data_IF_244947055495
#
_entry.id   IF_244947055495
#
_cell.length_a   1.000
_cell.length_b   1.000
_cell.length_c   1.000
_cell.angle_alpha   90.00
_cell.angle_beta   90.00
_cell.angle_gamma   90.00
#
_symmetry.space_group_name_H-M   'P 1'
#
loop_
_entity.id
_entity.type
_entity.pdbx_description
1 polymer ?
#
# COMPACT_ATOMS: atom_id res chain seq x y z
N UNK A 1 -20.37 11.83 -39.56
CA UNK A 1 -20.70 10.72 -39.48
C UNK A 1 -20.03 9.28 -39.18
N UNK A 2 -20.11 9.15 -37.84
CA UNK A 2 -19.45 7.87 -36.92
C UNK A 2 -18.36 7.99 -36.96
N UNK A 3 -17.12 8.53 -36.04
CA UNK A 3 -16.01 7.35 -35.36
C UNK A 3 -16.66 7.26 -33.60
N UNK A 4 -17.09 6.35 -33.75
CA UNK A 4 -17.80 5.34 -32.66
C UNK A 4 -16.07 4.55 -32.18
N UNK A 5 -15.38 4.91 -31.60
CA UNK A 5 -14.16 4.48 -30.53
C UNK A 5 -15.03 3.79 -29.36
N UNK A 6 -15.46 2.81 -30.15
CA UNK A 6 -15.98 1.68 -28.72
C UNK A 6 -14.95 0.63 -27.79
N UNK A 7 -14.09 1.11 -27.11
CA UNK A 7 -13.40 0.66 -26.01
C UNK A 7 -13.59 0.79 -24.67
N UNK A 8 -14.40 0.52 -24.12
CA UNK A 8 -15.10 0.62 -22.63
C UNK A 8 -15.45 -0.77 -21.95
N UNK A 9 -15.33 -1.67 -22.56
CA UNK A 9 -15.94 -3.38 -22.32
C UNK A 9 -14.67 -4.20 -21.37
N UNK A 10 -13.36 -3.83 -22.21
CA UNK A 10 -12.27 -4.78 -21.34
C UNK A 10 -12.00 -4.31 -20.05
N UNK A 11 -11.84 -2.80 -19.70
CA UNK A 11 -10.96 -2.06 -19.62
C UNK A 11 -12.04 -2.41 -17.97
N UNK A 12 -13.47 -2.17 -17.72
CA UNK A 12 -14.27 -2.54 -16.92
C UNK A 12 -14.60 -3.98 -16.43
N UNK A 13 -14.20 -5.13 -17.30
CA UNK A 13 -14.11 -6.51 -17.07
C UNK A 13 -12.79 -6.82 -16.58
N UNK A 14 -11.81 -6.03 -16.65
CA UNK A 14 -10.48 -6.36 -15.83
C UNK A 14 -10.74 -6.04 -14.49
N UNK A 15 -11.33 -4.38 -14.26
CA UNK A 15 -11.85 -3.57 -13.02
C UNK A 15 -12.60 -5.16 -12.45
N UNK A 16 -13.85 -5.41 -12.81
CA UNK A 16 -14.53 -6.44 -12.44
C UNK A 16 -13.86 -7.66 -11.71
N UNK A 17 -12.85 -8.05 -12.20
CA UNK A 17 -12.38 -9.27 -11.78
C UNK A 17 -11.39 -8.84 -10.53
N UNK A 18 -10.92 -8.11 -11.10
CA UNK A 18 -9.86 -7.18 -9.64
C UNK A 18 -10.63 -7.05 -8.29
N UNK A 19 -11.93 -6.45 -8.29
CA UNK A 19 -12.97 -6.16 -7.37
C UNK A 19 -13.09 -7.52 -6.50
N UNK A 20 -13.63 -8.99 -7.40
CA UNK A 20 -14.06 -10.00 -7.26
C UNK A 20 -12.62 -10.84 -6.53
N UNK A 21 -11.45 -10.22 -6.90
CA UNK A 21 -10.04 -10.73 -6.40
C UNK A 21 -9.93 -10.48 -4.72
N UNK A 22 -9.83 -8.87 -5.08
CA UNK A 22 -10.25 -8.39 -3.80
C UNK A 22 -11.20 -8.76 -2.59
N UNK A 23 -12.11 -8.78 -3.16
CA UNK A 23 -13.53 -9.15 -1.94
C UNK A 23 -13.05 -10.61 -1.40
N UNK A 24 -12.85 -12.02 -2.33
CA UNK A 24 -12.53 -12.70 -1.99
C UNK A 24 -11.13 -13.21 -0.95
N UNK A 25 -10.28 -12.37 -1.50
CA UNK A 25 -8.98 -12.27 -0.40
C UNK A 25 -9.40 -11.78 1.03
N UNK A 26 -10.05 -10.79 0.61
CA UNK A 26 -10.76 -9.79 2.24
C UNK A 26 -11.55 -11.04 2.90
N UNK A 27 -12.55 -11.67 2.18
CA UNK A 27 -12.89 -12.35 3.49
C UNK A 27 -12.49 -13.44 4.22
N UNK A 28 -11.24 -13.74 3.33
CA UNK A 28 -10.43 -14.87 4.08
C UNK A 28 -9.64 -14.11 5.49
N UNK A 29 -8.89 -12.73 4.58
CA UNK A 29 -8.00 -12.50 5.66
C UNK A 29 -8.81 -11.77 7.17
N UNK A 30 -9.92 -11.05 6.80
CA UNK A 30 -11.07 -10.31 7.80
C UNK A 30 -10.88 -10.95 9.32
N UNK A 31 -10.81 -12.40 9.43
CA UNK A 31 -10.78 -12.75 10.53
C UNK A 31 -9.77 -13.14 11.55
N UNK A 32 -8.88 -12.30 10.76
CA UNK A 32 -7.14 -12.30 11.07
C UNK A 32 -7.02 -10.84 11.90
N UNK A 33 -8.29 -9.78 11.27
CA UNK A 33 -7.54 -8.51 11.88
C UNK A 33 -8.24 -8.36 13.58
N UNK A 34 -8.23 -9.50 14.24
CA UNK A 34 -8.46 -9.56 15.61
C UNK A 34 -9.25 -8.79 16.34
N UNK A 35 -10.98 -8.52 16.29
CA UNK A 35 -11.58 -7.58 17.03
C UNK A 35 -11.08 -8.07 18.57
N UNK A 36 -10.62 -6.73 19.49
CA UNK A 36 -10.15 -6.83 20.75
C UNK A 36 -11.27 -7.01 21.55
N UNK A 37 -11.34 -7.67 22.66
CA UNK A 37 -12.39 -7.90 23.31
C UNK A 37 -13.78 -7.11 23.82
N UNK A 38 -13.56 -5.89 23.11
CA UNK A 38 -14.48 -4.76 23.66
C UNK A 38 -15.32 -4.98 22.50
N UNK A 39 -15.01 -5.56 21.38
CA UNK A 39 -15.90 -5.42 19.97
C UNK A 39 -16.79 -6.46 19.88
N UNK A 40 -16.94 -7.31 20.73
CA UNK A 40 -17.86 -8.70 21.10
C UNK A 40 -19.02 -8.69 21.79
N UNK A 41 -19.23 -6.67 22.11
CA UNK A 41 -20.07 -6.59 22.89
C UNK A 41 -20.80 -6.03 22.34
N UNK A 42 -20.69 -5.10 21.05
CA UNK A 42 -21.58 -4.33 20.22
C UNK A 42 -21.64 -5.42 18.76
N UNK A 43 -22.58 -6.01 18.47
CA UNK A 43 -22.79 -6.92 17.20
C UNK A 43 -22.10 -5.97 15.92
N UNK A 44 -20.92 -7.07 15.71
CA UNK A 44 -20.30 -6.66 14.23
C UNK A 44 -20.74 -5.26 13.65
N UNK A 45 -19.71 -3.98 12.83
CA UNK A 45 -19.94 -3.08 12.83
C UNK A 45 -19.47 -3.57 11.14
N UNK A 46 -20.70 -2.94 10.18
CA UNK A 46 -20.63 -3.10 8.99
C UNK A 46 -19.77 -2.70 7.96
N UNK A 47 -18.17 -1.87 8.30
CA UNK A 47 -16.95 -1.78 8.23
C UNK A 47 -16.21 -3.18 7.98
N UNK A 48 -16.74 -4.17 8.82
CA UNK A 48 -15.96 -5.54 8.19
C UNK A 48 -16.60 -6.20 7.17
N UNK A 49 -17.30 -5.37 6.21
CA UNK A 49 -17.74 -6.29 4.98
C UNK A 49 -17.40 -5.42 3.48
N UNK A 50 -16.68 -4.22 3.87
CA UNK A 50 -16.21 -3.92 2.70
C UNK A 50 -14.65 -4.10 2.90
N UNK A 51 -13.69 -4.16 1.50
CA UNK A 51 -12.46 -4.15 1.61
C UNK A 51 -11.98 -2.97 1.89
N UNK A 52 -10.77 -2.72 2.38
CA UNK A 52 -9.98 -1.77 2.68
C UNK A 52 -9.35 -1.12 1.27
N UNK A 53 -8.81 -0.38 0.97
CA UNK A 53 -8.27 0.33 0.08
C UNK A 53 -7.15 -0.51 -0.47
N UNK A 54 -6.99 -1.00 -1.70
CA UNK A 54 -6.07 -1.67 -2.17
C UNK A 54 -5.05 -0.66 -3.11
N UNK A 55 -3.84 -1.18 -3.47
CA UNK A 55 -2.50 -0.80 -3.73
C UNK A 55 -1.26 -1.18 -4.25
N UNK A 56 -0.28 -0.78 -5.24
CA UNK A 56 0.73 -1.81 -5.50
C UNK A 56 1.89 -1.01 -5.87
N UNK A 57 3.03 -1.40 -5.42
CA UNK A 57 4.20 -1.06 -5.70
C UNK A 57 5.06 -0.98 -7.45
N UNK A 58 4.03 -1.23 -8.14
CA UNK A 58 4.28 -1.09 -9.41
C UNK A 58 4.45 -2.54 -10.16
N UNK A 59 4.49 -2.86 -11.43
CA UNK A 59 4.41 -3.86 -12.11
C UNK A 59 6.13 -4.66 -12.24
N UNK A 60 7.17 -4.06 -11.72
CA UNK A 60 8.02 -4.44 -12.70
C UNK A 60 8.54 -5.21 -11.08
N UNK A 61 10.33 -5.37 -11.63
CA UNK A 61 11.18 -6.59 -10.69
C UNK A 61 11.11 -6.32 -9.46
N UNK A 62 11.54 -4.20 -9.47
CA UNK A 62 11.80 -3.76 -8.44
C UNK A 62 10.50 -3.68 -7.16
N UNK A 63 9.28 -3.80 -7.92
CA UNK A 63 7.90 -4.12 -7.24
C UNK A 63 7.68 -5.03 -6.55
N UNK A 64 7.52 -6.32 -7.68
CA UNK A 64 7.89 -7.56 -6.76
C UNK A 64 8.93 -7.72 -6.02
N UNK A 65 10.07 -7.71 -5.33
CA UNK A 65 10.99 -7.45 -4.44
C UNK A 65 10.72 -7.05 -3.68
N UNK A 66 10.00 -5.74 -3.61
CA UNK A 66 9.68 -5.31 -2.48
C UNK A 66 8.21 -5.37 -1.36
N UNK A 67 7.57 -6.18 -2.36
CA UNK A 67 6.40 -7.33 -1.86
C UNK A 67 6.81 -8.38 -1.80
N UNK A 68 8.21 -8.72 -1.99
CA UNK A 68 7.96 -10.31 -1.17
C UNK A 68 8.92 -9.90 0.07
N UNK A 69 9.47 -8.60 0.05
CA UNK A 69 9.74 -8.07 1.44
C UNK A 69 8.75 -8.19 2.51
N UNK A 70 7.98 -7.15 2.06
CA UNK A 70 6.62 -7.44 2.91
C UNK A 70 6.41 -8.68 3.54
N UNK A 71 6.20 -9.58 3.15
CA UNK A 71 5.80 -10.42 2.58
C UNK A 71 6.48 -11.60 3.49
N UNK A 72 8.03 -11.27 3.79
CA UNK A 72 8.58 -11.88 4.90
C UNK A 72 8.85 -11.48 6.17
N UNK A 73 8.59 -10.36 5.98
CA UNK A 73 8.38 -9.43 7.23
C UNK A 73 9.81 -8.85 7.51
N UNK A 74 10.18 -8.33 6.22
CA UNK A 74 11.63 -7.49 6.35
C UNK A 74 11.11 -6.08 5.99
N UNK A 75 10.22 -5.77 5.17
CA UNK A 75 9.57 -4.68 4.91
C UNK A 75 8.46 -4.45 5.93
N UNK A 76 8.87 -3.24 6.89
CA UNK A 76 7.40 -3.11 7.83
C UNK A 76 7.47 -1.59 7.72
N UNK A 77 7.91 -0.75 6.72
CA UNK A 77 7.38 0.85 6.77
C UNK A 77 7.02 1.05 5.30
N UNK A 78 6.93 2.25 4.82
CA UNK A 78 6.74 2.60 3.89
C UNK A 78 6.78 4.73 4.01
N UNK A 79 7.06 5.36 2.82
CA UNK A 79 7.59 6.77 3.28
C UNK A 79 6.27 7.48 1.98
N UNK A 80 6.11 8.64 2.12
CA UNK A 80 5.28 9.10 0.96
C UNK A 80 5.34 10.79 1.10
N UNK A 81 5.74 11.23 0.19
CA UNK A 81 5.52 13.39 0.35
C UNK A 81 4.23 13.82 0.15
N UNK A 82 3.77 14.09 1.61
CA UNK A 82 2.76 15.06 1.39
C UNK A 82 2.01 15.94 0.48
N UNK A 83 2.88 16.06 -0.37
CA UNK A 83 2.33 16.76 -1.63
C UNK A 83 1.91 15.79 -2.78
N UNK A 84 2.59 14.63 -2.60
CA UNK A 84 1.98 13.70 -3.71
C UNK A 84 0.62 13.13 -3.16
N UNK A 85 0.44 12.58 -1.90
CA UNK A 85 -0.51 12.73 -1.52
C UNK A 85 -1.89 13.38 -1.75
N UNK A 86 -1.65 14.88 -1.28
CA UNK A 86 -2.47 15.94 -1.51
C UNK A 86 -2.62 16.14 -3.25
N UNK A 87 -1.71 15.60 -3.40
CA UNK A 87 -2.46 15.58 -5.68
C UNK A 87 -2.69 14.80 -5.93
N UNK A 88 -2.87 13.73 -5.44
CA UNK A 88 -4.02 12.43 -5.73
C UNK A 88 -5.25 12.51 -4.96
N UNK A 89 -5.53 13.57 -4.00
CA UNK A 89 -6.38 13.35 -3.01
C UNK A 89 -6.33 12.63 -1.97
N UNK A 90 -5.59 11.65 -1.66
CA UNK A 90 -5.46 10.87 -1.09
C UNK A 90 -5.08 11.38 0.66
N UNK A 91 -5.84 11.16 1.81
CA UNK A 91 -5.66 11.64 3.06
C UNK A 91 -4.42 10.20 3.73
N UNK A 92 -3.66 11.17 4.80
CA UNK A 92 -2.66 10.34 5.64
C UNK A 92 -3.54 9.66 6.54
N UNK A 93 -3.09 7.92 6.68
CA UNK A 93 -3.60 7.02 7.02
C UNK A 93 -3.13 7.37 8.94
N UNK A 94 -4.53 6.35 9.56
CA UNK A 94 -4.58 6.48 10.99
C UNK A 94 -4.20 5.17 11.35
N UNK A 95 -3.28 5.00 12.25
CA UNK A 95 -3.07 4.00 13.36
C UNK A 95 -4.55 3.27 13.28
N UNK A 96 -4.16 2.22 12.86
CA UNK A 96 -5.20 1.21 12.53
C UNK A 96 -6.15 0.83 11.59
N UNK A 97 -5.61 1.67 10.64
CA UNK A 97 -6.20 1.56 9.22
C UNK A 97 -5.52 0.18 8.38
N UNK A 98 -6.13 0.17 7.81
CA UNK A 98 -5.93 -1.74 6.95
C UNK A 98 -5.76 -1.28 5.35
N UNK A 99 -4.95 -2.07 4.68
CA UNK A 99 -4.63 -1.95 3.18
C UNK A 99 -4.34 -3.06 3.30
N UNK A 100 -5.01 -3.44 1.58
CA UNK A 100 -3.83 -4.74 0.60
C UNK A 100 -2.74 -3.94 -0.20
N UNK A 101 -2.18 -4.92 -0.49
CA UNK A 101 -1.21 -4.59 -1.26
C UNK A 101 -1.47 -5.64 -2.17
N UNK A 102 -1.24 -5.37 -3.57
CA UNK A 102 -1.44 -6.34 -5.14
C UNK A 102 -0.24 -6.31 -5.85
N UNK A 103 -0.05 -7.04 -6.36
CA UNK A 103 1.16 -7.39 -6.95
C UNK A 103 0.59 -6.81 -8.30
N UNK A 104 1.63 -6.92 -9.15
CA UNK A 104 1.80 -6.30 -10.67
C UNK A 104 0.79 -6.93 -11.57
N UNK A 105 0.03 -7.76 -11.56
CA UNK A 105 -1.38 -8.65 -11.94
C UNK A 105 -2.49 -8.31 -10.95
N UNK A 106 -2.40 -7.14 -10.40
CA UNK A 106 -3.49 -7.20 -9.81
C UNK A 106 -4.19 -8.01 -8.47
N UNK A 107 -3.26 -8.75 -8.26
CA UNK A 107 -3.26 -10.07 -7.23
C UNK A 107 -3.38 -9.76 -5.94
N UNK A 108 -4.04 -9.56 -4.62
CA UNK A 108 -4.13 -9.65 -3.62
C UNK A 108 -3.09 -10.37 -2.63
N UNK A 109 -2.18 -10.01 -2.16
CA UNK A 109 -0.86 -10.71 -1.46
C UNK A 109 -0.57 -10.49 0.01
N UNK A 110 -1.39 -8.93 0.37
CA UNK A 110 -1.33 -9.02 1.84
C UNK A 110 -1.90 -7.95 2.46
N UNK A 111 -2.37 -7.93 3.25
CA UNK A 111 -2.99 -7.52 4.46
C UNK A 111 -2.61 -6.48 5.62
N UNK A 112 -1.96 -5.67 5.75
CA UNK A 112 -0.99 -4.58 6.19
C UNK A 112 -1.87 -3.71 7.53
N UNK A 113 -1.84 -3.57 8.45
CA UNK A 113 -1.95 -3.07 9.12
C UNK A 113 -1.32 -1.86 9.62
N UNK A 114 -1.99 -0.24 9.56
CA UNK A 114 -0.64 1.09 10.13
C UNK A 114 -0.62 0.95 11.59
N UNK A 115 0.40 0.56 12.02
CA UNK A 115 0.95 0.86 13.65
C UNK A 115 1.26 2.39 14.44
N UNK A 116 2.07 2.87 13.38
CA UNK A 116 2.56 3.91 13.75
C UNK A 116 2.14 4.89 12.03
N UNK A 117 2.35 6.27 12.24
CA UNK A 117 2.05 7.32 11.11
C UNK A 117 3.16 8.57 11.64
N UNK A 118 4.16 9.04 11.47
CA UNK A 118 4.44 10.74 11.37
C UNK A 118 4.75 11.05 10.29
N UNK A 119 5.02 12.81 10.87
CA UNK A 119 5.33 13.61 9.51
C UNK A 119 6.49 14.13 9.62
N UNK A 120 7.98 14.19 8.76
CA UNK A 120 9.10 15.02 9.36
C UNK A 120 9.44 15.10 8.06
N UNK A 121 10.38 16.27 7.93
CA UNK A 121 11.00 16.81 6.38
C UNK A 121 11.61 15.76 6.29
N UNK A 122 12.48 15.90 4.90
CA UNK A 122 13.35 14.52 4.20
C UNK A 122 14.47 14.28 4.67
N UNK A 123 15.18 15.64 4.87
CA UNK A 123 16.28 15.66 5.86
C UNK A 123 16.65 15.16 7.15
N UNK A 124 15.35 14.75 8.31
CA UNK A 124 15.27 14.44 9.33
C UNK A 124 14.59 12.92 9.01
N UNK A 125 14.16 12.17 8.03
CA UNK A 125 14.04 10.38 7.99
C UNK A 125 15.38 9.84 8.49
N UNK A 126 15.16 8.82 9.93
CA UNK A 126 16.02 8.39 10.21
C UNK A 126 16.51 7.00 10.08
N UNK A 127 17.63 6.86 10.03
CA UNK A 127 18.05 5.63 9.46
C UNK A 127 17.44 4.17 9.93
N UNK A 128 16.66 4.58 11.18
CA UNK A 128 15.88 3.23 11.81
C UNK A 128 14.68 3.04 10.59
N UNK A 129 13.86 4.47 10.62
CA UNK A 129 12.87 4.17 9.30
C UNK A 129 13.40 3.46 7.86
N UNK A 130 14.76 3.92 7.15
CA UNK A 130 15.23 3.49 5.96
C UNK A 130 15.21 2.11 6.54
N UNK A 131 15.88 1.66 7.21
CA UNK A 131 16.42 0.10 7.44
C UNK A 131 15.22 -0.75 7.80
N UNK A 132 13.93 -0.45 8.52
CA UNK A 132 12.53 -0.47 8.54
C UNK A 132 11.81 -0.64 7.36
N UNK A 133 11.87 0.11 5.95
CA UNK A 133 11.63 -0.04 4.98
C UNK A 133 12.44 -0.83 3.93
N UNK A 134 13.34 -1.21 4.47
CA UNK A 134 14.19 -2.33 3.95
C UNK A 134 14.15 -2.14 2.15
N UNK A 135 14.71 -1.29 1.78
CA UNK A 135 14.54 -1.20 0.27
C UNK A 135 16.08 -0.58 0.03
N UNK A 136 16.54 -1.22 -1.40
CA UNK A 136 17.09 -1.48 -1.99
C UNK A 136 18.72 -2.07 -0.76
N UNK A 137 19.48 -1.70 -0.06
CA UNK A 137 20.55 -2.19 0.94
C UNK A 137 20.32 -1.33 2.22
N UNK A 138 18.72 -1.16 2.10
CA UNK A 138 18.12 -0.90 4.30
C UNK A 138 19.26 0.16 4.27
N UNK A 139 20.06 0.78 4.23
CA UNK A 139 21.07 2.29 4.51
C UNK A 139 19.58 3.63 4.39
N UNK A 140 20.43 4.86 5.45
CA UNK A 140 19.82 5.63 5.07
C UNK A 140 20.63 6.18 3.71
N UNK A 141 21.51 6.47 3.48
CA UNK A 141 21.92 6.99 2.01
C UNK A 141 21.60 6.44 1.01
N UNK A 142 21.20 5.20 0.85
CA UNK A 142 20.39 4.43 -0.38
C UNK A 142 18.80 5.10 -0.64
N UNK A 143 18.26 4.55 1.22
CA UNK A 143 16.86 5.60 0.71
C UNK A 143 16.88 6.63 0.24
N UNK A 144 17.68 7.81 0.96
CA UNK A 144 17.77 9.54 0.58
C UNK A 144 18.11 9.40 -0.88
N UNK A 145 18.93 8.75 -1.67
CA UNK A 145 19.16 8.47 -3.00
C UNK A 145 18.05 8.63 -3.94
N UNK A 146 17.45 7.65 -3.56
CA UNK A 146 16.53 6.65 -4.08
C UNK A 146 15.31 7.63 -4.16
N UNK A 147 14.95 7.96 -3.06
CA UNK A 147 13.77 8.86 -2.89
C UNK A 147 13.63 10.23 -3.32
N UNK A 148 14.74 11.10 -2.96
CA UNK A 148 14.91 12.02 -4.07
C UNK A 148 15.02 11.91 -5.55
N UNK A 149 15.45 11.30 -6.04
CA UNK A 149 15.20 10.97 -7.24
C UNK A 149 13.96 10.82 -7.58
N UNK A 150 13.05 9.48 -7.31
CA UNK A 150 11.97 9.65 -7.02
C UNK A 150 10.90 11.05 -6.88
N UNK A 151 10.91 11.51 -6.14
CA UNK A 151 10.35 12.51 -6.10
C UNK A 151 10.95 14.30 -6.72
N UNK A 152 11.81 13.91 -6.99
CA UNK A 152 12.56 15.08 -8.15
C UNK A 152 11.69 14.81 -9.52
N UNK A 153 11.37 13.69 -9.95
CA UNK A 153 10.24 13.28 -11.19
C UNK A 153 9.26 13.62 -11.51
N UNK A 154 8.59 13.29 -9.88
CA UNK A 154 7.08 13.29 -9.43
C UNK A 154 6.51 15.04 -9.43
N UNK A 155 7.66 15.33 -8.26
CA UNK A 155 7.44 17.23 -7.81
C UNK A 155 8.10 18.14 -8.57
N UNK A 156 8.94 17.52 -8.97
CA UNK A 156 9.94 18.48 -10.24
C UNK A 156 10.64 19.99 -9.11
N UNK A 157 10.43 20.93 -9.30
CA UNK A 157 10.99 22.16 -8.53
C UNK A 157 10.45 22.61 -7.15
N UNK A 158 9.52 21.45 -6.91
CA UNK A 158 8.58 21.18 -5.76
C UNK A 158 9.11 20.44 -4.52
N UNK A 159 10.44 19.86 -4.58
CA UNK A 159 10.96 18.84 -4.29
C UNK A 159 12.31 19.69 -3.34
N UNK A 160 12.90 20.05 -2.03
CA UNK A 160 13.30 20.34 -1.42
C UNK A 160 14.31 19.18 0.05
N UNK A 161 14.94 19.64 0.75
CA UNK A 161 15.16 18.62 2.04
C UNK A 161 14.21 19.04 2.75
N UNK A 162 13.55 19.94 2.83
CA UNK A 162 12.43 20.17 3.87
C UNK A 162 10.81 19.70 3.55
N UNK A 163 11.10 18.94 2.36
CA UNK A 163 9.43 18.26 1.96
C UNK A 163 9.13 17.75 3.30
N UNK A 164 7.91 17.49 3.33
CA UNK A 164 7.26 16.71 4.40
C UNK A 164 6.62 15.76 3.55
N UNK A 165 7.59 14.52 4.26
CA UNK A 165 7.74 12.99 4.38
C UNK A 165 7.04 12.54 5.04
N UNK A 166 5.70 12.11 4.87
CA UNK A 166 4.93 11.18 5.82
C UNK A 166 5.83 9.67 5.96
N UNK A 167 5.91 9.21 7.15
CA UNK A 167 6.52 7.83 7.81
C UNK A 167 5.34 7.26 8.21
N UNK A 168 5.07 5.97 7.71
CA UNK A 168 3.91 4.70 7.74
C UNK A 168 4.58 3.56 8.46
N UNK A 169 4.29 3.06 9.86
CA UNK A 169 4.80 1.59 10.16
C UNK A 169 3.37 0.85 9.47
N UNK A 170 3.82 -0.46 9.54
CA UNK A 170 2.96 -1.13 9.07
C UNK A 170 3.26 -2.69 10.07
N UNK A 171 2.11 -3.78 10.15
CA UNK A 171 2.38 -5.11 10.38
C UNK A 171 1.60 -5.71 9.29
N UNK A 172 2.12 -6.75 9.13
CA UNK A 172 1.36 -7.95 8.28
C UNK A 172 0.74 -8.55 8.93
N UNK A 173 -0.97 -8.37 8.53
CA UNK A 173 -1.73 -9.25 9.43
C UNK A 173 -2.39 -10.52 8.47
N UNK A 174 -2.04 -10.47 7.60
CA UNK A 174 -2.46 -12.21 6.59
C UNK A 174 -1.80 -11.87 5.39
N UNK A 175 -0.79 -13.09 4.81
CA UNK A 175 -0.47 -13.10 4.09
C UNK A 175 -0.93 -14.31 3.04
N UNK A 176 -0.95 -14.36 1.37
CA UNK A 176 -1.20 -15.21 0.37
C UNK A 176 0.00 -15.65 -0.03
N UNK A 177 0.65 -17.05 0.07
CA UNK A 177 1.13 -17.24 -0.56
C UNK A 177 0.63 -18.23 -1.75
N UNK A 178 1.37 -17.53 -3.00
CA UNK A 178 0.04 -17.89 -4.38
C UNK A 178 -0.70 -17.65 -4.92
N UNK A 179 -1.11 -17.58 -6.03
CA UNK A 179 -2.43 -16.96 -7.17
C UNK A 179 -3.49 -17.20 -5.76
N UNK A 180 -4.41 -16.14 -6.04
CA UNK A 180 -5.48 -15.91 -5.20
C UNK A 180 -6.25 -17.06 -6.03
N UNK A 181 -7.39 -17.58 -5.39
CA UNK A 181 -8.00 -19.00 -6.27
C UNK A 181 -8.83 -18.06 -7.23
N UNK A 182 -9.16 -19.10 -8.23
CA UNK A 182 -9.94 -18.43 -8.98
C UNK A 182 -11.35 -18.33 -8.57
N UNK A 183 -12.12 -16.80 -8.71
CA UNK A 183 -12.99 -17.08 -8.56
C UNK A 183 -13.53 -17.94 -9.40
N UNK A 184 -14.79 -18.82 -8.90
CA UNK A 184 -15.63 -19.94 -9.74
C UNK A 184 -16.97 -18.95 -9.94
#
# INVERSE_FOLDING_TARGET
MTDEQVEPAEHAAEGAVEDLRIAAFWQAARGHVGMGKMDQVLGGTADDVVPPPSWSYGDDAEAQELLDRVLDGRKTATALAVAELEQVGLEIPRVGDLSIVVDGSGDPRALLRTTEVEVVPFDQVTAEHATAEAEGDGSLESWRAQHEASWRRVLGEAFSPSLDVMLERFELVYPTVGPTPAVD
#
